data_IF_998992249014
#
_entry.id   IF_998992249014
#
_cell.length_a   1.000
_cell.length_b   1.000
_cell.length_c   1.000
_cell.angle_alpha   90.00
_cell.angle_beta   90.00
_cell.angle_gamma   90.00
#
_symmetry.space_group_name_H-M   'P 1'
#
loop_
_entity.id
_entity.type
_entity.pdbx_description
1 polymer ?
#
# COMPACT_ATOMS: atom_id res chain seq x y z
N UNK A 1 -44.01 -1.04 56.87
CA UNK A 1 -44.84 0.09 56.19
C UNK A 1 -43.71 0.69 56.23
N UNK A 2 -42.98 1.50 55.60
CA UNK A 2 -41.76 2.37 54.45
C UNK A 2 -40.25 1.96 54.55
N UNK A 3 -40.05 1.15 53.38
CA UNK A 3 -39.16 1.12 52.90
C UNK A 3 -39.07 0.86 51.15
N UNK A 4 -39.04 1.97 50.24
CA UNK A 4 -39.56 2.01 49.27
C UNK A 4 -39.64 3.44 48.87
N UNK A 5 -38.57 4.19 48.84
CA UNK A 5 -38.11 5.79 48.06
C UNK A 5 -36.46 6.08 48.15
N UNK A 6 -36.10 5.88 47.16
CA UNK A 6 -34.70 6.96 46.75
C UNK A 6 -33.85 6.24 45.47
N UNK A 7 -34.65 5.85 44.62
CA UNK A 7 -33.41 5.87 43.75
C UNK A 7 -33.82 7.25 42.31
N UNK A 8 -32.91 8.32 42.78
CA UNK A 8 -33.13 9.64 41.87
C UNK A 8 -32.87 9.35 41.15
N UNK A 9 -33.13 10.49 39.91
CA UNK A 9 -33.09 10.60 38.16
C UNK A 9 -31.69 10.58 37.87
N UNK A 10 -30.74 10.95 38.87
CA UNK A 10 -29.24 11.10 38.66
C UNK A 10 -28.32 9.47 38.08
N UNK A 11 -28.87 8.58 38.97
CA UNK A 11 -28.12 7.04 38.61
C UNK A 11 -28.84 6.25 37.54
N UNK A 12 -30.09 6.94 36.82
CA UNK A 12 -30.02 6.50 35.41
C UNK A 12 -29.60 6.80 34.12
N UNK A 13 -29.55 8.36 34.11
CA UNK A 13 -28.25 8.75 33.59
C UNK A 13 -27.27 9.20 33.58
N UNK A 14 -26.35 7.97 34.38
CA UNK A 14 -25.61 8.16 35.02
C UNK A 14 -24.87 6.56 34.04
N UNK A 15 -26.26 5.77 33.98
CA UNK A 15 -25.94 4.08 33.49
C UNK A 15 -25.71 4.00 32.20
N UNK A 16 -27.02 5.11 31.26
CA UNK A 16 -27.28 5.29 30.01
C UNK A 16 -26.15 6.09 29.74
N UNK A 17 -25.09 6.68 30.29
CA UNK A 17 -24.14 7.62 29.47
C UNK A 17 -23.24 6.34 29.72
N UNK A 18 -23.01 5.63 30.85
CA UNK A 18 -21.73 4.40 30.95
C UNK A 18 -21.47 3.72 29.63
N UNK A 19 -22.80 3.30 29.58
CA UNK A 19 -23.34 2.55 28.95
C UNK A 19 -22.72 2.40 27.17
N UNK A 20 -23.09 3.97 26.86
CA UNK A 20 -22.90 4.74 25.49
C UNK A 20 -21.67 4.63 25.30
N UNK A 21 -20.91 5.08 26.77
CA UNK A 21 -19.51 5.26 26.78
C UNK A 21 -19.16 3.75 26.22
N UNK A 22 -19.44 2.83 26.83
CA UNK A 22 -18.42 1.68 26.96
C UNK A 22 -18.96 1.21 25.06
N UNK A 23 -19.87 1.44 24.46
CA UNK A 23 -20.18 0.97 23.12
C UNK A 23 -19.80 1.55 22.09
N UNK A 24 -19.52 2.67 22.03
CA UNK A 24 -18.49 4.28 21.56
C UNK A 24 -17.10 3.33 21.66
N UNK A 25 -17.05 3.21 22.75
CA UNK A 25 -15.55 2.80 23.27
C UNK A 25 -14.95 1.07 22.20
N UNK A 26 -15.81 0.71 22.38
CA UNK A 26 -16.16 -0.59 21.72
C UNK A 26 -15.69 -0.77 20.32
N UNK A 27 -17.04 -0.01 19.29
CA UNK A 27 -16.83 1.00 18.15
C UNK A 27 -15.66 1.27 17.64
N UNK A 28 -14.76 2.26 18.60
CA UNK A 28 -13.57 2.66 18.30
C UNK A 28 -12.42 1.78 18.47
N UNK A 29 -12.52 0.61 19.24
CA UNK A 29 -11.51 -0.47 19.47
C UNK A 29 -11.50 -1.24 17.94
N UNK A 30 -12.79 -1.79 17.65
CA UNK A 30 -12.94 -2.40 16.75
C UNK A 30 -12.69 -1.83 15.54
N UNK A 31 -13.11 -0.70 14.92
CA UNK A 31 -12.56 -0.13 14.13
C UNK A 31 -11.09 0.04 13.74
N UNK A 32 -10.20 0.74 15.16
CA UNK A 32 -9.16 0.54 14.97
C UNK A 32 -8.14 -0.49 15.10
N UNK A 33 -8.90 -1.87 15.26
CA UNK A 33 -8.57 -3.10 15.28
C UNK A 33 -8.69 -3.69 13.63
N UNK A 34 -9.47 -3.62 13.19
CA UNK A 34 -10.24 -3.68 11.55
C UNK A 34 -10.14 -2.73 10.53
N UNK A 35 -9.09 -1.46 11.03
CA UNK A 35 -8.93 -0.40 10.00
C UNK A 35 -9.15 -0.96 8.52
N UNK A 36 -8.17 -1.76 8.29
CA UNK A 36 -7.75 -2.29 6.59
C UNK A 36 -8.82 -3.04 6.30
N UNK A 37 -9.36 -4.46 6.99
CA UNK A 37 -10.89 -4.86 6.27
C UNK A 37 -11.88 -3.84 6.21
N UNK A 38 -12.14 -3.19 7.33
CA UNK A 38 -13.45 -1.79 6.99
C UNK A 38 -12.75 -0.89 5.92
N UNK A 39 -11.75 -0.11 6.17
CA UNK A 39 -11.46 0.13 4.84
C UNK A 39 -11.59 -0.14 3.50
N UNK A 40 -11.44 -1.57 3.34
CA UNK A 40 -11.38 -2.52 2.20
C UNK A 40 -12.90 -2.46 1.27
N UNK A 41 -13.50 -2.73 3.05
CA UNK A 41 -15.02 -2.73 2.44
C UNK A 41 -15.94 -1.80 2.18
N UNK A 42 -15.45 -0.81 2.85
CA UNK A 42 -15.82 0.90 2.84
C UNK A 42 -15.49 1.37 1.46
N UNK A 43 -14.46 0.74 0.93
CA UNK A 43 -13.97 1.38 -0.74
C UNK A 43 -14.77 0.25 -1.55
N UNK A 44 -15.08 -0.57 -1.50
CA UNK A 44 -15.69 -1.92 -2.43
C UNK A 44 -17.12 -0.78 -2.72
N UNK A 45 -17.84 -0.61 -1.32
CA UNK A 45 -18.84 -0.41 -1.08
C UNK A 45 -19.23 0.68 -1.45
N UNK A 46 -18.14 2.04 -1.30
CA UNK A 46 -18.76 3.60 -1.84
C UNK A 46 -18.55 3.31 -3.44
N UNK A 47 -17.88 2.60 -4.26
CA UNK A 47 -17.89 2.27 -5.59
C UNK A 47 -19.36 2.20 -6.01
N UNK A 48 -20.12 0.96 -5.24
CA UNK A 48 -21.23 1.08 -6.04
C UNK A 48 -22.24 1.94 -5.33
N UNK A 49 -22.14 2.49 -4.44
CA UNK A 49 -22.84 3.69 -3.80
C UNK A 49 -22.58 4.71 -4.88
N UNK A 50 -21.74 5.38 -5.28
CA UNK A 50 -21.08 6.29 -6.07
C UNK A 50 -21.69 6.07 -7.34
N UNK A 51 -21.76 4.73 -7.87
CA UNK A 51 -22.56 4.45 -9.27
C UNK A 51 -23.73 4.83 -9.36
N UNK A 52 -24.39 4.28 -8.14
CA UNK A 52 -25.71 4.33 -8.05
C UNK A 52 -26.93 5.18 -7.67
N UNK A 53 -26.29 5.91 -6.72
CA UNK A 53 -26.56 7.34 -6.49
C UNK A 53 -26.75 8.68 -7.42
N UNK A 54 -27.95 9.07 -7.79
CA UNK A 54 -28.39 10.39 -8.93
C UNK A 54 -27.47 11.63 -8.67
N UNK A 55 -27.38 11.62 -6.68
CA UNK A 55 -26.93 13.03 -6.50
C UNK A 55 -25.39 13.08 -6.75
N UNK A 56 -24.43 11.56 -6.97
CA UNK A 56 -23.13 12.31 -7.69
C UNK A 56 -22.87 11.73 -9.40
N UNK A 57 -23.91 12.22 -9.70
CA UNK A 57 -23.88 11.68 -11.48
C UNK A 57 -23.20 13.20 -11.91
N UNK A 58 -23.46 14.14 -11.42
CA UNK A 58 -22.17 15.57 -12.46
C UNK A 58 -20.89 15.48 -11.73
N UNK A 59 -20.33 14.72 -10.70
CA UNK A 59 -19.21 14.35 -10.34
C UNK A 59 -18.44 13.54 -11.18
N UNK A 60 -19.05 12.40 -11.70
CA UNK A 60 -18.48 10.87 -12.05
C UNK A 60 -17.44 11.26 -13.51
N UNK A 61 -17.82 12.58 -14.06
CA UNK A 61 -16.81 12.47 -15.20
C UNK A 61 -15.26 13.28 -14.94
N UNK A 62 -15.26 13.80 -13.64
CA UNK A 62 -13.74 14.38 -12.78
C UNK A 62 -13.29 13.70 -12.08
N UNK A 63 -14.16 11.99 -11.74
CA UNK A 63 -13.77 10.98 -10.76
C UNK A 63 -12.52 10.95 -11.11
N UNK A 64 -12.18 10.27 -12.35
CA UNK A 64 -10.97 9.66 -12.47
C UNK A 64 -9.73 10.70 -12.70
N UNK A 65 -10.01 11.79 -13.08
CA UNK A 65 -8.81 13.02 -12.71
C UNK A 65 -8.49 13.21 -11.19
N UNK A 66 -9.49 13.61 -9.92
CA UNK A 66 -9.57 13.24 -8.78
C UNK A 66 -9.13 12.26 -8.16
N UNK A 67 -8.86 11.17 -8.39
CA UNK A 67 -8.66 10.12 -8.07
C UNK A 67 -7.09 9.96 -8.45
N UNK A 68 -6.44 10.39 -9.71
CA UNK A 68 -5.30 11.02 -10.65
C UNK A 68 -4.53 11.81 -9.58
N UNK A 69 -4.82 12.71 -9.20
CA UNK A 69 -3.97 13.65 -8.00
C UNK A 69 -4.22 13.32 -6.79
N UNK A 70 -5.60 13.00 -6.31
CA UNK A 70 -5.50 12.81 -4.64
C UNK A 70 -4.46 11.37 -4.40
N UNK A 71 -4.77 10.19 -5.25
CA UNK A 71 -3.85 9.42 -4.69
C UNK A 71 -1.92 9.03 -4.39
N UNK A 72 -1.63 9.54 -5.66
CA UNK A 72 0.24 10.32 -5.52
C UNK A 72 0.34 11.25 -4.26
N UNK A 73 -0.72 12.15 -4.58
CA UNK A 73 -0.84 12.80 -2.62
C UNK A 73 -0.53 12.35 -1.38
N UNK A 74 -1.18 11.32 -1.24
CA UNK A 74 -1.92 10.46 0.02
C UNK A 74 -0.52 9.63 -0.55
N UNK A 75 0.01 8.69 -1.11
CA UNK A 75 1.35 8.10 -1.31
C UNK A 75 2.12 8.87 -0.85
N UNK A 76 2.61 10.29 -1.65
CA UNK A 76 3.87 11.31 -1.18
C UNK A 76 3.44 11.20 0.50
N UNK A 77 2.59 12.03 1.13
CA UNK A 77 2.13 12.23 2.18
C UNK A 77 2.41 11.14 3.72
N UNK A 78 2.00 9.97 3.38
CA UNK A 78 2.60 8.35 3.90
C UNK A 78 3.97 8.21 4.13
N UNK A 79 4.38 8.40 2.81
CA UNK A 79 5.98 8.16 2.72
C UNK A 79 6.65 9.69 3.60
N UNK A 80 6.31 10.61 3.32
CA UNK A 80 6.73 12.03 4.34
C UNK A 80 6.48 11.81 5.48
N UNK A 81 5.41 11.51 5.95
CA UNK A 81 5.47 11.24 7.51
C UNK A 81 5.86 9.80 8.23
N UNK A 82 6.09 8.95 7.37
CA UNK A 82 7.34 7.55 7.45
C UNK A 82 8.79 8.26 8.01
N UNK A 83 8.97 8.70 7.13
CA UNK A 83 10.77 9.02 6.36
C UNK A 83 10.76 10.58 7.85
N UNK A 84 9.90 11.07 8.66
CA UNK A 84 10.30 12.31 9.38
C UNK A 84 10.40 11.33 10.91
N UNK A 85 9.29 10.06 10.76
CA UNK A 85 9.60 9.36 12.37
C UNK A 85 10.60 8.77 12.33
N UNK A 86 11.71 8.48 11.27
CA UNK A 86 12.77 6.98 11.42
C UNK A 86 14.21 8.23 11.44
N UNK A 87 15.10 7.56 12.43
CA UNK A 87 16.48 8.56 12.89
C UNK A 87 17.20 7.87 11.64
N UNK A 88 17.80 8.66 10.96
CA UNK A 88 19.33 8.52 9.79
C UNK A 88 20.14 7.79 10.49
N UNK A 89 20.29 7.70 11.97
CA UNK A 89 21.54 7.10 12.81
C UNK A 89 21.31 5.80 12.68
N UNK A 90 20.07 5.62 12.54
CA UNK A 90 19.37 4.17 13.18
C UNK A 90 19.85 3.13 11.79
N UNK A 91 19.90 3.99 10.68
CA UNK A 91 19.88 3.31 9.14
C UNK A 91 20.54 2.98 8.93
N UNK A 92 21.36 1.68 9.24
CA UNK A 92 22.30 0.96 8.70
C UNK A 92 22.02 -0.04 7.34
N UNK A 93 22.85 0.17 6.14
CA UNK A 93 22.88 -0.67 5.01
C UNK A 93 23.31 -2.46 5.64
N UNK A 94 22.65 -3.40 5.27
CA UNK A 94 22.55 -4.18 5.33
C UNK A 94 22.79 -5.42 4.64
N UNK A 95 23.20 -6.23 4.22
CA UNK A 95 23.97 -7.47 2.89
C UNK A 95 22.55 -7.59 2.44
N UNK A 96 21.09 -8.22 3.32
CA UNK A 96 20.45 -9.21 3.05
C UNK A 96 19.36 -7.66 2.45
N UNK A 97 19.41 -5.85 2.16
CA UNK A 97 18.76 -5.42 1.91
C UNK A 97 19.51 -5.34 0.58
N UNK A 98 20.44 -5.62 -0.10
CA UNK A 98 21.58 -5.78 -1.62
C UNK A 98 20.58 -7.09 -2.46
N UNK A 99 20.39 -8.22 -1.45
CA UNK A 99 20.17 -9.16 -1.75
C UNK A 99 18.14 -9.20 -2.33
N UNK A 100 17.19 -8.47 -1.44
CA UNK A 100 16.45 -8.11 -1.91
C UNK A 100 16.14 -7.70 -2.82
N UNK A 101 16.91 -6.58 -3.03
CA UNK A 101 17.07 -5.23 -3.75
C UNK A 101 17.68 -5.61 -5.48
N UNK A 102 18.50 -6.75 -5.23
CA UNK A 102 18.68 -7.67 -6.41
C UNK A 102 17.19 -8.34 -7.42
N UNK A 103 16.89 -9.42 -6.47
CA UNK A 103 15.91 -9.96 -6.65
C UNK A 103 14.80 -9.46 -7.20
N UNK A 104 14.26 -8.45 -6.85
CA UNK A 104 12.83 -7.56 -6.96
C UNK A 104 14.04 -7.15 -8.84
N UNK A 105 14.86 -6.48 -8.93
CA UNK A 105 15.72 -5.91 -9.71
C UNK A 105 15.63 -7.00 -10.70
N UNK A 106 15.75 -8.32 -10.54
CA UNK A 106 16.34 -9.10 -11.45
C UNK A 106 14.32 -9.52 -11.94
N UNK A 107 14.01 -10.05 -11.23
CA UNK A 107 12.57 -10.71 -11.53
C UNK A 107 11.99 -9.61 -11.94
N UNK A 108 12.08 -8.11 -12.13
CA UNK A 108 10.96 -6.87 -12.49
C UNK A 108 11.96 -7.38 -14.39
N UNK A 109 13.31 -7.32 -14.52
CA UNK A 109 14.14 -7.00 -15.44
C UNK A 109 13.56 -8.65 -16.18
N UNK A 110 13.57 -9.47 -16.36
CA UNK A 110 13.29 -10.75 -16.81
C UNK A 110 11.59 -10.45 -17.33
N UNK A 111 10.65 -10.40 -16.60
CA UNK A 111 9.10 -9.92 -16.99
C UNK A 111 9.65 -8.82 -17.68
N UNK A 112 9.83 -8.00 -17.59
CA UNK A 112 9.80 -6.78 -19.15
C UNK A 112 10.35 -6.91 -19.88
N UNK A 113 11.95 -8.15 -20.05
CA UNK A 113 12.31 -8.65 -21.14
C UNK A 113 11.25 -9.84 -21.99
N UNK A 114 10.86 -10.54 -21.06
CA UNK A 114 9.54 -11.28 -21.58
C UNK A 114 8.50 -10.77 -22.61
N UNK A 115 8.22 -9.47 -21.77
CA UNK A 115 7.07 -8.43 -22.68
C UNK A 115 7.46 -7.83 -23.58
N UNK A 116 9.14 -7.62 -23.61
CA UNK A 116 9.75 -6.90 -25.01
C UNK A 116 9.75 -7.99 -26.19
N UNK A 117 10.59 -9.47 -25.75
CA UNK A 117 10.66 -10.02 -26.86
C UNK A 117 9.81 -10.86 -27.29
N UNK A 118 8.09 -11.22 -26.63
CA UNK A 118 7.36 -11.89 -27.54
C UNK A 118 5.64 -10.48 -26.96
N UNK A 119 6.12 -9.56 -27.89
CA UNK A 119 4.87 -8.48 -27.97
C UNK A 119 3.55 -9.02 -28.26
N UNK A 120 3.30 -10.11 -28.89
CA UNK A 120 2.23 -10.98 -29.09
C UNK A 120 1.27 -12.02 -27.89
N UNK A 121 2.10 -11.96 -26.99
CA UNK A 121 2.01 -12.98 -26.14
C UNK A 121 0.46 -12.56 -25.76
N UNK A 122 -0.33 -13.64 -25.90
CA UNK A 122 -2.44 -13.57 -25.50
C UNK A 122 -2.29 -13.40 -24.44
N UNK A 123 -1.24 -14.39 -23.20
CA UNK A 123 -1.41 -13.71 -21.42
C UNK A 123 -0.81 -12.45 -21.19
N UNK A 124 -0.33 -11.67 -22.11
CA UNK A 124 0.33 -10.34 -21.66
C UNK A 124 -0.17 -9.40 -20.40
N UNK A 125 -1.44 -9.56 -20.49
CA UNK A 125 -1.97 -8.96 -18.72
C UNK A 125 -1.64 -9.78 -17.73
N UNK A 126 -1.24 -11.04 -17.71
CA UNK A 126 -0.97 -11.75 -16.48
C UNK A 126 0.04 -11.39 -16.12
N UNK A 127 1.31 -11.27 -17.40
CA UNK A 127 3.11 -11.24 -17.25
C UNK A 127 2.94 -9.50 -16.51
N UNK A 128 2.06 -8.74 -17.18
CA UNK A 128 2.33 -7.28 -16.72
C UNK A 128 1.72 -7.57 -15.05
N UNK A 129 0.37 -7.94 -14.69
CA UNK A 129 0.35 -8.10 -13.49
C UNK A 129 1.35 -8.95 -12.47
N UNK A 130 1.93 -9.93 -12.71
CA UNK A 130 3.33 -9.96 -12.40
C UNK A 130 4.22 -9.88 -12.23
N UNK A 131 4.72 -8.72 -13.25
CA UNK A 131 5.74 -7.69 -13.53
C UNK A 131 5.24 -6.47 -12.04
N UNK A 132 3.93 -6.11 -12.04
CA UNK A 132 3.90 -4.76 -11.38
C UNK A 132 3.90 -4.94 -9.73
N UNK A 133 3.40 -6.45 -9.36
CA UNK A 133 3.48 -7.28 -8.01
C UNK A 133 4.85 -6.96 -7.61
N UNK A 134 5.98 -7.96 -8.65
CA UNK A 134 7.18 -8.03 -8.43
C UNK A 134 7.62 -6.46 -8.09
N UNK A 135 7.71 -5.52 -9.03
CA UNK A 135 8.37 -3.97 -9.22
C UNK A 135 8.28 -3.26 -8.13
N UNK A 136 6.95 -3.37 -7.34
CA UNK A 136 6.55 -2.20 -6.61
C UNK A 136 7.09 -2.37 -5.26
N UNK A 137 7.32 -1.14 -4.80
CA UNK A 137 8.34 -0.91 -3.40
C UNK A 137 7.46 -1.35 -2.63
N UNK A 138 8.26 -1.65 -1.21
CA UNK A 138 7.75 -1.74 0.04
C UNK A 138 6.65 -0.60 0.58
N UNK A 139 5.77 -1.42 0.79
CA UNK A 139 4.77 0.09 2.13
C UNK A 139 5.04 0.59 2.79
N UNK A 140 4.95 1.83 3.51
CA UNK A 140 4.96 2.41 4.36
C UNK A 140 4.52 1.75 5.99
N UNK A 141 3.62 0.57 5.66
CA UNK A 141 2.98 -0.14 6.93
C UNK A 141 3.72 -1.21 7.41
N UNK A 142 4.95 -1.82 6.70
CA UNK A 142 5.69 -2.44 6.33
C UNK A 142 6.65 -2.26 7.88
N UNK A 143 6.87 -1.23 8.27
CA UNK A 143 8.37 -0.99 9.24
C UNK A 143 6.99 -1.43 10.80
N UNK A 144 5.99 -0.67 10.48
CA UNK A 144 4.96 -1.09 11.46
C UNK A 144 4.65 -2.32 12.13
N UNK A 145 4.31 -2.48 10.77
CA UNK A 145 4.36 -4.19 11.07
C UNK A 145 5.01 -5.06 11.98
N UNK A 146 6.56 -4.94 10.98
CA UNK A 146 7.81 -5.25 11.44
C UNK A 146 8.38 -5.16 13.24
N UNK A 147 7.73 -3.90 13.21
CA UNK A 147 7.87 -3.52 14.63
C UNK A 147 7.40 -4.38 15.89
N UNK A 148 5.56 -4.82 15.07
CA UNK A 148 4.33 -5.08 16.20
C UNK A 148 5.37 -6.92 15.94
N UNK A 149 5.98 -7.40 15.37
CA UNK A 149 6.63 -8.77 15.16
C UNK A 149 7.74 -9.05 15.89
N UNK A 150 8.53 -7.45 16.16
CA UNK A 150 9.68 -7.99 17.21
C UNK A 150 10.63 -7.60 16.63
N UNK A 151 10.57 -7.22 15.35
CA UNK A 151 11.92 -6.90 14.44
C UNK A 151 12.16 -5.24 14.44
N UNK A 152 13.27 -5.09 13.93
CA UNK A 152 13.55 -3.55 13.15
C UNK A 152 12.56 -2.67 12.37
N UNK A 153 11.83 -1.93 12.95
CA UNK A 153 11.54 -1.13 11.73
C UNK A 153 11.91 -0.04 11.22
N UNK A 154 13.67 0.02 11.20
CA UNK A 154 14.64 1.18 11.25
C UNK A 154 15.32 0.27 10.09
N UNK A 155 15.87 -0.72 10.46
CA UNK A 155 15.91 -2.09 8.85
C UNK A 155 15.17 -2.33 7.81
N UNK A 156 13.39 -2.31 8.03
CA UNK A 156 13.02 -2.51 7.25
C UNK A 156 12.84 -1.10 6.34
N UNK A 157 12.51 0.11 7.38
CA UNK A 157 12.57 1.32 6.63
C UNK A 157 13.50 1.66 5.89
N UNK A 158 15.00 1.65 6.03
CA UNK A 158 16.23 1.42 5.65
C UNK A 158 16.07 0.47 3.80
N UNK A 159 15.86 -0.13 3.96
CA UNK A 159 15.83 -0.99 2.52
C UNK A 159 13.99 -0.38 1.81
N UNK A 160 12.99 0.12 2.40
CA UNK A 160 12.26 1.16 2.14
C UNK A 160 12.64 2.26 0.75
N UNK A 161 13.43 2.76 1.65
CA UNK A 161 14.46 3.86 0.96
C UNK A 161 15.28 3.74 -0.49
N UNK A 162 15.72 2.11 -0.16
CA UNK A 162 16.41 1.50 -1.17
C UNK A 162 15.68 1.18 -2.42
N UNK A 163 14.55 0.46 -2.04
CA UNK A 163 13.61 -0.12 -3.13
C UNK A 163 12.96 1.15 -3.79
N UNK A 164 12.94 2.41 -3.29
CA UNK A 164 11.53 3.84 -3.89
C UNK A 164 12.86 4.28 -4.71
N UNK A 165 13.86 4.37 -4.80
CA UNK A 165 15.13 4.73 -5.48
C UNK A 165 15.31 3.47 -6.26
N UNK A 166 15.28 2.43 -6.27
CA UNK A 166 15.07 1.86 -7.46
C UNK A 166 14.21 1.35 -8.33
N UNK A 167 12.83 1.56 -7.69
CA UNK A 167 11.79 1.77 -8.08
C UNK A 167 11.60 2.96 -9.42
N UNK A 168 12.18 4.13 -9.18
CA UNK A 168 12.08 5.28 -9.43
C UNK A 168 13.07 5.05 -10.53
N UNK A 169 14.16 4.21 -10.16
CA UNK A 169 15.04 4.53 -11.60
C UNK A 169 14.69 3.13 -12.69
N UNK A 170 14.30 2.35 -12.09
CA UNK A 170 13.81 1.09 -13.29
C UNK A 170 12.42 1.22 -13.96
N UNK A 171 11.47 1.86 -13.15
CA UNK A 171 10.17 1.67 -14.24
C UNK A 171 10.46 2.42 -14.83
N UNK A 172 10.57 4.32 -14.83
CA UNK A 172 10.77 4.55 -16.55
C UNK A 172 11.77 4.22 -17.37
N UNK A 173 12.58 3.84 -17.20
CA UNK A 173 13.91 2.39 -18.26
C UNK A 173 12.81 1.55 -18.75
N UNK A 174 12.16 0.75 -17.90
CA UNK A 174 12.18 -1.01 -18.94
C UNK A 174 10.12 -0.33 -18.64
N UNK A 175 9.62 0.17 -18.41
CA UNK A 175 7.77 0.25 -18.71
C UNK A 175 7.84 0.66 -19.92
N UNK A 176 8.29 1.88 -20.33
CA UNK A 176 7.85 2.17 -22.04
C UNK A 176 8.48 1.14 -22.90
N UNK A 177 9.80 0.37 -22.67
CA UNK A 177 9.60 -1.26 -23.20
C UNK A 177 9.31 -2.11 -23.49
N UNK A 178 8.46 -2.44 -22.23
CA UNK A 178 7.41 -3.54 -22.04
C UNK A 178 5.95 -3.27 -22.33
N UNK A 179 5.60 -1.83 -22.25
CA UNK A 179 4.35 -1.66 -22.80
C UNK A 179 4.73 -0.52 -23.40
N UNK A 180 4.55 -0.11 -24.38
CA UNK A 180 4.81 0.83 -25.46
C UNK A 180 3.66 1.57 -25.38
N UNK A 181 3.25 2.80 -25.59
CA UNK A 181 2.44 3.68 -25.62
C UNK A 181 1.96 4.04 -27.31
N UNK A 182 0.86 3.73 -27.57
CA UNK A 182 0.63 4.57 -28.97
C UNK A 182 0.33 5.76 -29.61
N UNK A 183 1.71 6.09 -30.53
CA UNK A 183 1.60 7.35 -30.99
C UNK A 183 3.13 7.80 -29.86
N UNK A 184 3.66 7.23 -28.86
CA UNK A 184 4.90 7.63 -28.46
C UNK A 184 5.70 6.79 -28.66
N UNK A 185 7.38 7.26 -28.44
CA UNK A 185 8.59 6.91 -28.51
C UNK A 185 8.89 6.52 -27.59
N UNK A 186 9.96 5.79 -27.19
CA UNK A 186 10.88 5.79 -25.67
C UNK A 186 11.03 6.96 -24.82
N UNK A 187 11.80 7.83 -25.35
CA UNK A 187 12.03 8.93 -24.37
C UNK A 187 11.18 9.86 -24.05
N UNK A 188 9.99 10.20 -24.76
CA UNK A 188 8.56 10.83 -24.31
C UNK A 188 7.84 10.04 -23.03
N UNK A 189 7.69 8.57 -23.21
CA UNK A 189 7.16 7.94 -22.39
C UNK A 189 8.38 7.77 -20.98
N UNK A 190 9.46 7.58 -21.12
CA UNK A 190 10.63 7.62 -20.27
C UNK A 190 10.22 9.10 -19.35
N UNK A 191 10.22 9.96 -20.15
CA UNK A 191 9.88 11.50 -19.19
C UNK A 191 9.19 11.41 -18.70
N UNK A 192 7.46 10.70 -19.11
CA UNK A 192 5.99 11.21 -18.49
C UNK A 192 6.13 10.08 -17.39
N UNK A 193 6.89 9.13 -17.16
CA UNK A 193 6.99 7.84 -16.23
C UNK A 193 8.11 8.65 -15.21
N UNK A 194 9.06 9.36 -15.55
CA UNK A 194 9.86 9.61 -14.17
C UNK A 194 9.47 11.10 -13.74
N UNK A 195 8.69 11.98 -14.63
CA UNK A 195 8.41 12.90 -13.63
C UNK A 195 7.13 12.48 -13.15
N UNK A 196 6.10 11.78 -13.05
CA UNK A 196 5.39 10.89 -12.16
C UNK A 196 5.71 9.81 -10.89
N UNK A 197 6.59 9.37 -11.14
CA UNK A 197 7.29 8.33 -10.14
C UNK A 197 8.30 8.76 -9.52
N UNK A 198 8.98 9.87 -9.92
CA UNK A 198 10.06 10.04 -8.91
C UNK A 198 9.85 11.07 -8.13
N UNK A 199 8.91 12.38 -8.14
CA UNK A 199 8.31 13.21 -7.04
C UNK A 199 7.78 11.89 -6.18
N UNK A 200 7.13 11.55 -6.54
CA UNK A 200 6.30 10.36 -5.25
C UNK A 200 7.09 9.68 -4.74
N UNK A 201 8.12 8.77 -4.84
CA UNK A 201 8.55 8.27 -4.34
C UNK A 201 10.18 9.16 -3.49
N UNK A 202 10.71 9.56 -4.41
CA UNK A 202 11.85 10.27 -3.92
C UNK A 202 11.79 11.86 -2.96
N UNK A 203 10.70 12.84 -3.56
CA UNK A 203 10.92 13.76 -2.73
C UNK A 203 9.99 14.10 -1.68
N UNK A 204 9.42 12.83 -1.24
CA UNK A 204 9.24 12.97 0.37
C UNK A 204 10.18 12.24 1.30
N UNK A 205 11.49 11.74 0.95
CA UNK A 205 12.29 11.68 1.23
C UNK A 205 13.43 12.78 1.77
N UNK A 206 13.21 13.83 0.44
CA UNK A 206 14.30 14.60 0.77
C UNK A 206 13.49 15.74 1.07
N UNK A 207 11.70 16.19 1.39
CA UNK A 207 11.01 16.90 2.09
C UNK A 207 11.70 16.88 3.47
N UNK A 208 10.98 15.49 4.13
CA UNK A 208 11.48 14.98 5.08
C UNK A 208 12.92 15.47 5.76
N UNK A 209 13.79 14.99 5.25
CA UNK A 209 15.39 15.55 5.05
C UNK A 209 15.24 17.18 5.49
N UNK A 210 15.37 17.73 4.15
CA UNK A 210 14.65 18.76 4.78
C UNK A 210 13.98 19.30 5.73
N UNK A 211 12.50 19.24 5.76
CA UNK A 211 12.28 19.65 7.25
C UNK A 211 12.62 19.64 8.27
N UNK A 212 13.36 18.33 8.59
CA UNK A 212 14.75 17.64 9.79
C UNK A 212 15.74 19.02 9.97
N UNK A 213 15.89 19.09 8.74
CA UNK A 213 17.18 19.92 8.69
C UNK A 213 16.94 21.76 9.16
N UNK A 214 15.85 22.15 8.22
CA UNK A 214 16.06 23.45 8.24
C UNK A 214 14.25 24.06 9.05
N UNK A 215 13.68 23.27 9.27
CA UNK A 215 12.38 23.51 10.01
C UNK A 215 12.28 22.45 11.50
N UNK A 216 12.75 22.79 12.14
CA UNK A 216 13.11 21.70 13.21
C UNK A 216 11.90 21.64 14.27
N UNK A 217 10.84 23.10 14.47
CA UNK A 217 9.50 22.82 15.05
C UNK A 217 8.63 22.23 13.99
N UNK A 218 8.65 22.39 13.00
CA UNK A 218 7.62 21.33 11.43
C UNK A 218 8.17 20.22 12.06
N UNK A 219 9.25 19.61 11.89
CA UNK A 219 9.56 18.35 12.19
C UNK A 219 9.32 17.41 13.79
N UNK A 220 9.03 18.30 14.36
CA UNK A 220 8.60 18.07 16.09
C UNK A 220 7.26 17.70 15.86
N UNK A 221 6.29 18.42 15.15
CA UNK A 221 4.96 18.74 15.04
C UNK A 221 4.82 17.60 14.16
N UNK A 222 5.22 17.11 13.48
CA UNK A 222 5.95 15.76 12.32
C UNK A 222 5.40 14.70 13.44
N UNK A 223 6.03 14.25 14.29
CA UNK A 223 6.61 13.29 15.09
C UNK A 223 5.32 13.34 16.53
N UNK A 224 4.75 14.37 16.67
CA UNK A 224 3.29 14.05 17.46
C UNK A 224 2.45 13.42 16.93
N UNK A 225 2.17 13.92 15.65
CA UNK A 225 0.72 13.04 15.25
C UNK A 225 1.40 11.61 14.46
N UNK A 226 1.29 10.52 15.55
CA UNK A 226 1.50 9.14 15.73
C UNK A 226 0.99 8.27 14.63
N UNK A 227 -0.77 8.67 14.81
CA UNK A 227 -1.05 8.06 13.35
C UNK A 227 -1.84 8.22 12.41
N UNK A 228 -1.56 9.14 11.92
CA UNK A 228 -1.70 10.09 10.84
C UNK A 228 -1.39 9.15 9.39
N UNK A 229 -0.36 8.86 9.63
CA UNK A 229 0.22 8.06 8.05
C UNK A 229 -0.83 6.98 8.52
N UNK A 230 -0.98 6.25 9.18
CA UNK A 230 -2.05 5.14 9.62
C UNK A 230 -3.30 5.40 8.85
N UNK A 231 -4.01 6.42 9.07
CA UNK A 231 -5.23 7.34 8.77
C UNK A 231 -5.32 7.45 7.24
N UNK A 232 -4.57 8.06 6.92
CA UNK A 232 -3.93 8.17 5.34
C UNK A 232 -3.70 6.74 4.05
N UNK A 233 -3.22 6.05 5.36
CA UNK A 233 -3.18 4.78 4.62
C UNK A 233 -4.54 4.29 4.33
N UNK A 234 -5.61 4.04 5.30
CA UNK A 234 -6.75 3.78 5.38
C UNK A 234 -7.71 4.02 4.06
N UNK A 235 -7.34 5.92 3.72
CA UNK A 235 -8.09 6.12 3.00
C UNK A 235 -7.73 5.88 1.77
N UNK A 236 -6.74 6.08 1.85
CA UNK A 236 -5.71 5.58 0.10
C UNK A 236 -5.85 4.26 -0.04
N UNK A 237 -6.69 3.31 0.36
CA UNK A 237 -6.62 1.45 0.87
C UNK A 237 -8.27 1.91 -0.15
N UNK A 238 -9.13 2.67 0.60
CA UNK A 238 -10.55 2.74 0.32
C UNK A 238 -10.31 3.14 -1.20
N UNK A 239 -9.62 4.26 -1.54
CA UNK A 239 -9.80 5.07 -2.81
C UNK A 239 -9.17 3.87 -3.79
N UNK A 240 -7.99 3.33 -3.42
CA UNK A 240 -7.40 1.94 -4.54
C UNK A 240 -8.25 0.71 -5.07
N UNK A 241 -9.44 0.39 -3.56
CA UNK A 241 -10.32 -0.68 -3.65
C UNK A 241 -11.49 -0.19 -4.67
N UNK A 242 -12.03 1.07 -4.01
CA UNK A 242 -13.01 1.36 -5.46
C UNK A 242 -12.40 1.51 -6.72
N UNK A 243 -11.21 1.77 -7.35
CA UNK A 243 -11.12 1.88 -8.35
C UNK A 243 -10.76 0.27 -8.85
N UNK A 244 -10.27 -0.25 -7.91
CA UNK A 244 -9.84 -2.25 -8.43
C UNK A 244 -11.42 -2.59 -8.96
N UNK A 245 -12.64 -2.16 -7.78
CA UNK A 245 -13.75 -2.71 -8.12
C UNK A 245 -14.31 -2.10 -9.08
N UNK A 246 -14.07 -0.79 -9.65
CA UNK A 246 -14.36 -0.23 -10.87
C UNK A 246 -13.57 -0.77 -11.98
N UNK A 247 -12.59 -1.21 -11.77
CA UNK A 247 -11.60 -1.84 -13.08
C UNK A 247 -12.10 -3.50 -13.16
N UNK A 248 -12.78 -4.29 -12.56
CA UNK A 248 -13.20 -5.48 -12.28
C UNK A 248 -14.59 -5.46 -13.32
N UNK A 249 -15.49 -4.41 -12.29
CA UNK A 249 -16.63 -4.37 -13.33
C UNK A 249 -17.03 -4.10 -14.73
N UNK A 250 -16.01 -3.31 -14.83
CA UNK A 250 -16.03 -2.48 -16.43
C UNK A 250 -14.67 -2.90 -17.44
N UNK A 251 -14.60 -4.23 -16.88
CA UNK A 251 -13.08 -5.14 -17.32
C UNK A 251 -13.91 -5.57 -18.78
N UNK A 252 -13.35 -5.65 -19.89
CA UNK A 252 -13.56 -6.25 -21.60
C UNK A 252 -12.85 -7.62 -21.21
N UNK A 253 -12.30 -7.77 -20.63
CA UNK A 253 -10.80 -9.24 -20.52
C UNK A 253 -12.32 -10.19 -19.80
N UNK A 254 -12.06 -11.48 -19.98
CA UNK A 254 -12.79 -12.10 -19.38
C UNK A 254 -12.80 -12.75 -17.78
N UNK A 255 -13.49 -13.20 -17.00
CA UNK A 255 -13.63 -13.56 -15.69
C UNK A 255 -12.20 -14.37 -15.43
N UNK A 256 -11.78 -14.99 -16.69
CA UNK A 256 -10.97 -15.93 -16.43
C UNK A 256 -9.15 -15.69 -16.21
N UNK A 257 -9.25 -14.27 -17.30
CA UNK A 257 -7.90 -14.10 -16.86
C UNK A 257 -8.13 -12.62 -15.63
N UNK A 258 -9.29 -12.37 -14.97
CA UNK A 258 -9.07 -11.37 -13.68
C UNK A 258 -8.93 -12.78 -12.77
N UNK A 259 -9.45 -13.95 -12.86
CA UNK A 259 -8.73 -14.99 -11.70
C UNK A 259 -7.81 -15.39 -11.77
N UNK A 260 -7.27 -15.40 -13.06
CA UNK A 260 -5.83 -15.64 -13.17
C UNK A 260 -4.37 -14.61 -12.68
N UNK A 261 -5.16 -13.22 -12.30
CA UNK A 261 -4.74 -12.02 -11.66
C UNK A 261 -4.41 -12.08 -10.39
N UNK A 262 -5.68 -12.94 -9.75
CA UNK A 262 -5.76 -12.88 -8.67
C UNK A 262 -4.78 -13.80 -8.04
N UNK A 263 -4.51 -15.19 -8.57
CA UNK A 263 -4.12 -15.87 -8.51
C UNK A 263 -2.17 -15.82 -8.60
N UNK A 264 -1.94 -15.20 -9.79
CA UNK A 264 -0.96 -14.81 -9.84
C UNK A 264 -0.16 -13.55 -8.82
N UNK A 265 -0.97 -12.91 -8.56
CA UNK A 265 -0.67 -11.91 -7.12
C UNK A 265 -0.33 -12.61 -5.92
N UNK A 266 -1.62 -13.76 -5.60
CA UNK A 266 -1.18 -14.60 -4.74
C UNK A 266 0.26 -15.33 -4.38
N UNK A 267 0.39 -15.90 -5.64
CA UNK A 267 1.98 -16.67 -5.82
C UNK A 267 3.00 -15.67 -5.76
N UNK A 268 3.39 -14.83 -6.28
CA UNK A 268 3.98 -13.21 -5.94
C UNK A 268 4.12 -12.85 -4.39
N UNK A 269 3.00 -12.92 -4.00
CA UNK A 269 2.89 -12.59 -2.64
C UNK A 269 3.60 -13.81 -1.55
N UNK A 270 2.77 -14.54 -1.87
CA UNK A 270 3.71 -16.16 -1.07
C UNK A 270 5.04 -16.19 -1.28
N UNK A 271 5.49 -16.02 -2.64
CA UNK A 271 7.11 -15.82 -2.71
C UNK A 271 7.54 -14.84 -2.38
N UNK A 272 7.14 -13.71 -2.56
CA UNK A 272 7.98 -12.91 -2.13
C UNK A 272 8.32 -12.76 -0.45
N UNK A 273 7.10 -13.11 0.66
CA UNK A 273 7.07 -13.18 1.69
C UNK A 273 7.94 -14.10 2.35
N UNK A 274 7.73 -15.63 1.65
CA UNK A 274 9.01 -16.99 1.78
C UNK A 274 10.51 -16.81 1.43
N UNK A 275 10.54 -16.09 0.33
CA UNK A 275 12.09 -15.47 -0.04
C UNK A 275 12.58 -14.77 0.62
N UNK A 276 11.82 -13.07 1.07
CA UNK A 276 12.01 -12.39 2.33
C UNK A 276 12.57 -12.87 3.55
N UNK A 277 11.60 -13.51 4.12
CA UNK A 277 11.96 -14.37 5.39
C UNK A 277 12.91 -15.61 5.21
N UNK A 278 13.34 -15.92 4.07
CA UNK A 278 14.45 -17.25 4.08
C UNK A 278 15.87 -16.11 4.20
N UNK A 279 15.83 -15.33 3.00
CA UNK A 279 17.28 -14.57 3.15
C UNK A 279 17.19 -14.10 4.85
N UNK A 280 16.52 -13.04 5.12
CA UNK A 280 16.58 -12.54 6.23
C UNK A 280 16.93 -13.40 7.28
N UNK A 281 16.65 -14.50 7.47
CA UNK A 281 17.07 -15.29 8.48
C UNK A 281 18.28 -15.49 8.50
N UNK A 282 18.91 -15.34 7.09
CA UNK A 282 20.42 -15.74 6.96
C UNK A 282 21.12 -14.70 7.89
N UNK A 283 21.00 -13.64 7.97
CA UNK A 283 20.94 -12.34 9.01
C UNK A 283 20.89 -11.92 9.99
N UNK A 284 19.73 -13.08 10.63
CA UNK A 284 19.00 -12.82 12.26
C UNK A 284 18.10 -11.72 11.72
N UNK A 285 17.64 -11.33 10.55
CA UNK A 285 16.13 -10.01 10.46
C UNK A 285 15.42 -11.11 9.48
N UNK A 286 14.76 -12.36 10.19
CA UNK A 286 13.67 -12.31 9.34
C UNK A 286 12.81 -12.07 9.17
N UNK A 287 11.77 -11.06 10.37
CA UNK A 287 10.54 -10.33 9.84
C UNK A 287 10.85 -9.33 8.84
N UNK A 288 12.04 -8.63 9.30
CA UNK A 288 12.25 -7.71 8.31
C UNK A 288 12.35 -7.76 6.83
N UNK A 289 13.31 -9.05 6.66
CA UNK A 289 13.20 -9.49 5.05
C UNK A 289 11.92 -10.06 4.85
N UNK A 290 11.32 -10.82 5.58
CA UNK A 290 9.93 -10.89 5.44
C UNK A 290 8.74 -9.51 4.87
N UNK A 291 9.11 -8.86 5.91
CA UNK A 291 8.11 -7.60 5.53
C UNK A 291 8.43 -6.89 4.60
N UNK A 292 9.83 -6.89 4.35
CA UNK A 292 10.24 -5.54 3.51
C UNK A 292 10.34 -6.20 1.94
N UNK A 293 10.25 -7.33 1.63
CA UNK A 293 9.92 -7.57 0.34
C UNK A 293 8.66 -8.16 0.38
N UNK A 294 7.66 -8.80 1.42
CA UNK A 294 6.04 -9.29 0.80
C UNK A 294 5.56 -7.88 1.15
N UNK A 295 5.26 -7.32 1.95
CA UNK A 295 4.64 -6.29 2.23
C UNK A 295 4.79 -4.88 1.23
N UNK A 296 4.03 -4.58 0.06
CA UNK A 296 3.89 -3.80 -1.18
C UNK A 296 2.74 -2.96 -1.17
N UNK A 297 3.65 -1.81 -1.49
CA UNK A 297 2.47 -0.53 -1.73
C UNK A 297 1.65 -0.79 -2.44
N UNK A 298 0.21 -1.49 -2.09
CA UNK A 298 -0.62 -1.78 -3.41
C UNK A 298 -1.52 -0.30 -3.76
N UNK A 299 -1.62 0.64 -3.05
CA UNK A 299 -1.48 1.94 -3.61
C UNK A 299 -1.14 2.20 -4.92
N UNK A 300 -0.04 1.93 -4.83
CA UNK A 300 0.96 2.72 -6.09
C UNK A 300 1.08 1.18 -7.37
N UNK A 301 1.15 0.53 -6.63
CA UNK A 301 0.64 -1.20 -8.27
C UNK A 301 -0.42 -0.16 -8.53
N UNK A 302 -1.56 -0.37 -7.58
CA UNK A 302 -3.22 0.34 -8.34
C UNK A 302 -2.64 1.22 -9.11
N UNK A 303 -2.42 2.54 -8.59
CA UNK A 303 -2.03 3.45 -9.60
C UNK A 303 -1.04 3.59 -11.28
N UNK A 304 0.03 2.95 -10.45
CA UNK A 304 0.95 2.73 -11.40
C UNK A 304 0.05 2.10 -12.93
N UNK A 305 -0.95 0.80 -12.42
CA UNK A 305 -1.14 -0.27 -13.71
C UNK A 305 -2.27 0.86 -14.08
N UNK A 306 -3.12 1.63 -13.78
CA UNK A 306 -3.85 2.10 -14.19
C UNK A 306 -3.34 3.64 -14.92
N UNK A 307 -2.49 3.90 -14.81
CA UNK A 307 -1.43 5.11 -15.48
C UNK A 307 -1.00 4.78 -16.23
N UNK A 308 -0.03 3.73 -16.62
CA UNK A 308 0.82 3.08 -17.26
C UNK A 308 0.77 1.92 -18.02
N UNK A 309 -0.43 1.51 -17.51
CA UNK A 309 -0.33 -0.28 -18.64
C UNK A 309 -1.90 -0.12 -18.86
N UNK A 310 -2.60 -0.82 -17.66
CA UNK A 310 -3.74 -1.14 -18.44
C UNK A 310 -4.91 -0.81 -16.89
N UNK A 311 -5.84 -0.75 -16.71
CA UNK A 311 -6.89 -0.71 -15.78
C UNK A 311 -7.33 -2.14 -15.09
N UNK A 312 -6.58 -3.16 -15.96
CA UNK A 312 -7.33 -4.68 -16.02
C UNK A 312 -5.49 -5.05 -14.95
N UNK A 313 -4.88 -4.66 -15.62
CA UNK A 313 -3.27 -4.94 -14.96
C UNK A 313 -3.67 -4.16 -13.52
N UNK A 314 -3.59 -3.18 -13.48
CA UNK A 314 -4.19 -2.24 -11.83
C UNK A 314 -4.79 -3.27 -10.83
N UNK A 315 -5.62 -4.30 -11.79
CA UNK A 315 -6.54 -5.05 -10.52
C UNK A 315 -5.21 -5.84 -9.26
N UNK A 316 -4.45 -6.72 -9.99
CA UNK A 316 -3.71 -7.29 -9.40
C UNK A 316 -2.68 -6.35 -8.05
N UNK A 317 -3.10 -4.86 -8.14
CA UNK A 317 -2.93 -4.21 -6.67
C UNK A 317 -3.72 -4.70 -5.70
N UNK A 318 -5.33 -4.50 -6.18
CA UNK A 318 -6.22 -5.01 -5.63
C UNK A 318 -6.28 -6.21 -4.77
N UNK A 319 -5.92 -7.78 -5.73
CA UNK A 319 -5.88 -8.81 -4.85
C UNK A 319 -4.62 -8.81 -4.05
N UNK A 320 -3.34 -8.41 -4.26
CA UNK A 320 -2.20 -8.37 -3.92
C UNK A 320 -2.53 -7.55 -2.19
N UNK A 321 -3.15 -6.63 -2.46
CA UNK A 321 -3.60 -5.92 -0.76
C UNK A 321 -4.40 -6.95 -0.35
N UNK A 322 -5.78 -7.93 -0.62
CA UNK A 322 -5.90 -9.09 0.05
C UNK A 322 -5.11 -9.83 0.51
N UNK A 323 -4.36 -10.06 -0.31
CA UNK A 323 -3.43 -11.32 0.51
C UNK A 323 -2.42 -11.00 1.38
N UNK A 324 -1.78 -9.89 1.08
CA UNK A 324 -0.51 -9.70 2.50
C UNK A 324 -1.71 -9.14 3.44
N UNK A 325 -2.14 -8.40 3.32
CA UNK A 325 -3.40 -8.28 4.32
C UNK A 325 -3.85 -9.57 5.04
N UNK A 326 -3.92 -10.52 5.07
CA UNK A 326 -4.61 -12.04 5.30
C UNK A 326 -2.72 -12.34 5.70
N UNK A 327 -1.95 -11.97 5.24
CA UNK A 327 -0.48 -13.03 5.54
C UNK A 327 -0.50 -12.09 7.23
N UNK A 328 -0.15 -10.76 6.99
CA UNK A 328 -0.14 -10.01 8.14
C UNK A 328 -0.90 -10.13 9.26
N UNK A 329 -2.08 -10.46 9.16
CA UNK A 329 -3.30 -10.68 10.01
C UNK A 329 -3.10 -11.99 11.11
N UNK A 330 -3.06 -13.13 10.07
CA UNK A 330 -2.06 -13.90 10.78
C UNK A 330 -0.58 -14.20 11.55
N UNK A 331 0.49 -13.62 10.62
CA UNK A 331 0.92 -13.59 11.29
C UNK A 331 1.54 -12.61 12.63
N UNK A 332 0.94 -11.45 12.94
CA UNK A 332 0.72 -10.56 13.93
C UNK A 332 -0.58 -11.47 15.34
N UNK A 333 -1.13 -12.33 15.05
CA UNK A 333 -2.07 -13.20 15.86
C UNK A 333 -1.17 -13.82 16.29
N UNK A 334 -0.51 -15.20 15.37
CA UNK A 334 0.52 -16.09 15.64
C UNK A 334 1.63 -15.14 16.86
N UNK A 335 2.02 -14.00 17.10
CA UNK A 335 3.09 -13.28 17.67
C UNK A 335 2.33 -13.15 18.73
N UNK A 336 0.97 -12.40 18.94
CA UNK A 336 0.32 -12.02 20.14
C UNK A 336 0.30 -14.02 20.83
N UNK A 337 -0.20 -14.61 20.11
CA UNK A 337 -0.29 -15.79 20.96
C UNK A 337 0.95 -16.57 21.38
N UNK A 338 2.09 -15.99 21.28
CA UNK A 338 3.39 -16.06 22.15
C UNK A 338 4.09 -15.15 22.81
N UNK A 339 3.37 -14.35 23.21
CA UNK A 339 3.44 -13.11 24.05
C UNK A 339 2.71 -13.24 25.60
#
# INVERSE_FOLDING_TARGET
MALFTDFGPVEVHRIYDTKDNNTVMNIIRFLKTWTLPVSMMAGGASYFIYVNMPFFAPTRPYANAVVGVVQPVLIFSMLFLTFCKISFKEMKLKRWHLWHALIQATLFTVLAGVLIVLPMLHSRVIVESAMLCLLCPTATAAAVVTSKLGGSAASTTTYTIIINLLVAAMAPLLLPLAHPHDGLTFLPTFNMILHKVFPMLICPLLAAWAVRRFCPPLHRMMLKVKDLAFYLWAVALAIAIAVTVKAIVHSTVPVEYQLCIAVVSLVCCLFQFVIGKLIGRRYGEEMEGGQALGQKNTVFIIWMGYTFLSPVTAVAGGFYSVWHNIINSWQLRKAQDRS
#
